data_IF_991145419394
#
_entry.id   IF_991145419394
#
_cell.length_a   1.000
_cell.length_b   1.000
_cell.length_c   1.000
_cell.angle_alpha   90.00
_cell.angle_beta   90.00
_cell.angle_gamma   90.00
#
_symmetry.space_group_name_H-M   'P 1'
#
loop_
_entity.id
_entity.type
_entity.pdbx_description
1 polymer ?
2 non-polymer ?
3 non-polymer ?
4 water ?
#
# COMPACT_ATOMS: atom_id res chain seq x y z
N UNK A 1 14.02 -10.17 -14.60
CA UNK A 1 13.28 -9.31 -13.64
C UNK A 1 12.42 -10.18 -12.72
N UNK A 2 12.10 -9.64 -11.55
CA UNK A 2 11.24 -10.35 -10.61
C UNK A 2 9.83 -10.46 -11.20
N UNK A 3 8.97 -11.25 -10.56
CA UNK A 3 7.63 -11.50 -11.09
C UNK A 3 6.78 -10.23 -11.14
N UNK A 4 5.88 -10.18 -12.12
CA UNK A 4 5.03 -9.01 -12.33
C UNK A 4 3.61 -9.25 -11.83
N UNK A 5 3.07 -8.27 -11.11
CA UNK A 5 1.73 -8.37 -10.55
C UNK A 5 0.82 -7.28 -11.08
N UNK A 6 -0.48 -7.54 -11.00
CA UNK A 6 -1.49 -6.62 -11.50
C UNK A 6 -2.42 -6.21 -10.37
N UNK A 7 -2.28 -4.98 -9.87
CA UNK A 7 -3.19 -4.51 -8.82
C UNK A 7 -4.64 -4.45 -9.29
N UNK A 8 -5.55 -4.82 -8.40
CA UNK A 8 -6.98 -4.64 -8.63
C UNK A 8 -7.28 -3.14 -8.63
N UNK A 9 -8.48 -2.74 -9.09
CA UNK A 9 -8.71 -1.31 -9.34
C UNK A 9 -8.47 -0.38 -8.15
N UNK A 10 -8.90 -0.78 -6.96
CA UNK A 10 -8.77 0.10 -5.80
C UNK A 10 -7.29 0.33 -5.49
N UNK A 11 -6.50 -0.73 -5.50
CA UNK A 11 -5.08 -0.59 -5.23
C UNK A 11 -4.40 0.22 -6.33
N UNK A 12 -4.80 -0.04 -7.58
CA UNK A 12 -4.22 0.68 -8.71
C UNK A 12 -4.46 2.18 -8.56
N UNK A 13 -5.66 2.56 -8.14
CA UNK A 13 -5.98 3.97 -7.97
C UNK A 13 -5.07 4.59 -6.91
N UNK A 14 -4.78 3.84 -5.85
CA UNK A 14 -3.89 4.34 -4.81
C UNK A 14 -2.48 4.54 -5.36
N UNK A 15 -1.97 3.54 -6.07
CA UNK A 15 -0.60 3.59 -6.58
C UNK A 15 -0.43 4.74 -7.57
N UNK A 16 -1.42 4.93 -8.44
CA UNK A 16 -1.38 6.04 -9.38
C UNK A 16 -1.44 7.39 -8.66
N UNK A 17 -2.24 7.48 -7.60
CA UNK A 17 -2.35 8.74 -6.87
C UNK A 17 -1.00 9.09 -6.24
N UNK A 18 -0.20 8.07 -5.95
CA UNK A 18 1.11 8.25 -5.36
C UNK A 18 2.17 8.59 -6.41
N UNK A 19 1.79 8.51 -7.68
CA UNK A 19 2.71 8.90 -8.74
C UNK A 19 3.04 7.82 -9.76
N UNK A 20 2.57 6.60 -9.55
CA UNK A 20 2.80 5.53 -10.53
C UNK A 20 2.13 5.88 -11.85
N UNK A 21 2.80 5.57 -12.96
CA UNK A 21 2.25 5.89 -14.28
C UNK A 21 2.06 4.66 -15.16
N UNK A 22 2.03 3.49 -14.53
CA UNK A 22 1.73 2.25 -15.24
C UNK A 22 0.77 1.40 -14.41
N UNK A 23 0.43 0.22 -14.91
CA UNK A 23 -0.58 -0.61 -14.26
C UNK A 23 -0.05 -1.98 -13.86
N UNK A 24 1.20 -2.27 -14.23
CA UNK A 24 1.81 -3.55 -13.93
C UNK A 24 3.12 -3.31 -13.18
N UNK A 25 3.35 -4.07 -12.12
CA UNK A 25 4.42 -3.77 -11.17
C UNK A 25 5.15 -5.02 -10.70
N UNK A 26 6.37 -4.84 -10.20
CA UNK A 26 6.97 -5.83 -9.31
C UNK A 26 6.47 -5.54 -7.90
N UNK A 27 6.58 -6.53 -7.01
CA UNK A 27 6.17 -6.33 -5.62
C UNK A 27 6.98 -5.21 -4.98
N UNK A 28 8.26 -5.12 -5.34
CA UNK A 28 9.11 -4.07 -4.82
C UNK A 28 8.55 -2.70 -5.19
N UNK A 29 8.05 -2.57 -6.41
CA UNK A 29 7.49 -1.31 -6.87
C UNK A 29 6.20 -0.97 -6.13
N UNK A 30 5.36 -1.98 -5.91
CA UNK A 30 4.13 -1.76 -5.17
C UNK A 30 4.44 -1.25 -3.76
N UNK A 31 5.40 -1.90 -3.10
CA UNK A 31 5.83 -1.49 -1.77
C UNK A 31 6.39 -0.08 -1.76
N UNK A 32 7.19 0.25 -2.77
CA UNK A 32 7.75 1.59 -2.88
C UNK A 32 6.64 2.64 -2.94
N UNK A 33 5.67 2.45 -3.82
CA UNK A 33 4.62 3.44 -3.99
C UNK A 33 3.72 3.54 -2.76
N UNK A 34 3.49 2.42 -2.08
CA UNK A 34 2.73 2.45 -0.84
C UNK A 34 3.43 3.32 0.20
N UNK A 35 4.75 3.16 0.33
CA UNK A 35 5.50 4.01 1.22
C UNK A 35 5.37 5.47 0.85
N UNK A 36 5.49 5.77 -0.44
CA UNK A 36 5.39 7.15 -0.91
C UNK A 36 4.03 7.75 -0.59
N UNK A 37 2.99 6.94 -0.75
CA UNK A 37 1.61 7.35 -0.47
C UNK A 37 1.44 7.71 1.00
N UNK A 38 1.89 6.82 1.88
CA UNK A 38 1.79 7.03 3.31
C UNK A 38 2.55 8.29 3.74
N UNK A 39 3.75 8.47 3.20
CA UNK A 39 4.56 9.63 3.54
C UNK A 39 3.94 10.94 3.04
N UNK A 40 3.48 10.95 1.79
CA UNK A 40 2.94 12.18 1.21
C UNK A 40 1.68 12.62 1.94
N UNK A 41 0.81 11.67 2.27
CA UNK A 41 -0.44 11.97 2.95
C UNK A 41 -0.27 12.12 4.45
N UNK A 42 0.93 11.81 4.94
CA UNK A 42 1.23 11.86 6.37
C UNK A 42 0.27 11.01 7.19
N UNK A 43 0.03 9.79 6.73
CA UNK A 43 -0.87 8.88 7.42
C UNK A 43 -0.21 8.26 8.65
N UNK A 44 1.11 8.38 8.73
CA UNK A 44 1.84 7.83 9.87
C UNK A 44 1.68 8.70 11.11
N UNK A 45 1.81 8.07 12.27
CA UNK A 45 1.70 8.78 13.54
C UNK A 45 2.91 9.69 13.71
N UNK A 46 2.67 10.95 14.06
CA UNK A 46 3.73 11.94 14.14
C UNK A 46 4.83 11.53 15.12
N UNK A 47 4.43 10.92 16.23
CA UNK A 47 5.37 10.59 17.31
C UNK A 47 5.83 9.14 17.29
N UNK A 48 5.05 8.27 16.64
CA UNK A 48 5.44 6.88 16.46
C UNK A 48 5.34 6.54 14.98
N UNK A 49 6.37 6.89 14.22
CA UNK A 49 6.24 7.01 12.77
C UNK A 49 6.16 5.67 12.04
N UNK A 50 6.37 4.58 12.76
CA UNK A 50 6.18 3.25 12.18
C UNK A 50 4.71 2.83 12.19
N UNK A 51 3.87 3.58 12.91
CA UNK A 51 2.45 3.28 12.96
C UNK A 51 1.69 4.07 11.90
N UNK A 52 0.90 3.36 11.10
CA UNK A 52 0.12 3.98 10.04
C UNK A 52 -1.35 4.00 10.44
N UNK A 53 -1.94 5.20 10.44
CA UNK A 53 -3.37 5.38 10.68
C UNK A 53 -4.08 5.48 9.33
N UNK A 54 -4.92 4.50 9.01
CA UNK A 54 -5.51 4.47 7.69
C UNK A 54 -7.04 4.38 7.66
N UNK A 55 -7.68 4.74 8.76
CA UNK A 55 -9.13 4.94 8.72
C UNK A 55 -9.44 6.16 7.85
N UNK A 56 -10.65 6.21 7.31
CA UNK A 56 -11.05 7.31 6.44
C UNK A 56 -10.07 7.48 5.28
N UNK A 57 -9.62 6.35 4.73
CA UNK A 57 -8.69 6.36 3.61
C UNK A 57 -8.85 5.07 2.82
N UNK A 58 -8.68 5.14 1.50
CA UNK A 58 -8.72 3.91 0.70
C UNK A 58 -7.75 2.83 1.21
N UNK A 59 -6.63 3.23 1.79
CA UNK A 59 -5.67 2.25 2.29
C UNK A 59 -6.30 1.36 3.36
N UNK A 60 -7.16 1.96 4.19
CA UNK A 60 -7.86 1.20 5.20
C UNK A 60 -8.83 0.19 4.63
N UNK A 61 -9.49 0.55 3.54
CA UNK A 61 -10.39 -0.40 2.87
C UNK A 61 -9.58 -1.52 2.23
N UNK A 62 -8.46 -1.16 1.61
CA UNK A 62 -7.59 -2.14 0.97
C UNK A 62 -7.05 -3.17 1.95
N UNK A 63 -6.61 -2.69 3.11
CA UNK A 63 -5.92 -3.55 4.06
C UNK A 63 -6.88 -4.12 5.11
N UNK A 64 -8.08 -3.54 5.20
CA UNK A 64 -9.08 -4.05 6.11
C UNK A 64 -8.79 -3.77 7.57
N UNK A 65 -8.03 -2.71 7.83
CA UNK A 65 -7.67 -2.33 9.19
C UNK A 65 -7.71 -0.81 9.33
N UNK A 66 -7.72 -0.33 10.57
CA UNK A 66 -7.69 1.11 10.82
C UNK A 66 -6.29 1.58 11.15
N UNK A 67 -5.43 0.65 11.56
CA UNK A 67 -4.04 0.94 11.87
C UNK A 67 -3.19 -0.30 11.65
N UNK A 68 -1.92 -0.09 11.33
CA UNK A 68 -0.95 -1.18 11.30
C UNK A 68 0.45 -0.61 11.47
N UNK A 69 1.40 -1.47 11.78
CA UNK A 69 2.80 -1.07 11.86
C UNK A 69 3.53 -1.49 10.59
N UNK A 70 4.42 -0.62 10.11
CA UNK A 70 5.19 -0.94 8.92
C UNK A 70 6.12 -2.12 9.15
N UNK A 71 6.27 -2.52 10.41
CA UNK A 71 7.13 -3.65 10.76
C UNK A 71 6.45 -5.00 10.52
N UNK A 72 5.14 -4.97 10.27
CA UNK A 72 4.38 -6.21 10.10
C UNK A 72 4.45 -6.72 8.67
N UNK A 73 5.63 -7.18 8.25
CA UNK A 73 5.83 -7.50 6.84
C UNK A 73 4.95 -8.62 6.33
N UNK A 74 4.85 -9.72 7.07
CA UNK A 74 4.05 -10.83 6.59
C UNK A 74 2.59 -10.41 6.43
N UNK A 75 2.07 -9.65 7.39
CA UNK A 75 0.70 -9.17 7.31
C UNK A 75 0.50 -8.22 6.13
N UNK A 76 1.46 -7.34 5.91
CA UNK A 76 1.37 -6.38 4.82
C UNK A 76 1.41 -7.08 3.46
N UNK A 77 2.27 -8.09 3.32
CA UNK A 77 2.30 -8.88 2.09
C UNK A 77 0.95 -9.55 1.83
N UNK A 78 0.33 -10.08 2.88
CA UNK A 78 -0.96 -10.74 2.75
C UNK A 78 -2.04 -9.74 2.35
N UNK A 79 -2.00 -8.55 2.96
CA UNK A 79 -2.99 -7.53 2.67
C UNK A 79 -2.88 -7.06 1.22
N UNK A 80 -1.64 -6.93 0.73
CA UNK A 80 -1.42 -6.57 -0.66
C UNK A 80 -1.89 -7.69 -1.59
N UNK A 81 -1.64 -8.93 -1.19
CA UNK A 81 -1.93 -10.08 -2.04
C UNK A 81 -3.41 -10.20 -2.37
N UNK A 82 -4.28 -9.81 -1.45
CA UNK A 82 -5.71 -9.89 -1.72
C UNK A 82 -6.17 -8.72 -2.58
N UNK A 83 -5.23 -7.88 -2.98
CA UNK A 83 -5.52 -6.78 -3.89
C UNK A 83 -4.75 -6.89 -5.20
N UNK A 84 -4.37 -8.12 -5.54
CA UNK A 84 -3.75 -8.41 -6.82
C UNK A 84 -4.63 -9.36 -7.62
N UNK A 85 -4.64 -9.21 -8.94
CA UNK A 85 -5.38 -10.13 -9.80
C UNK A 85 -4.67 -11.48 -9.83
N UNK A 86 -5.43 -12.55 -9.60
CA UNK A 86 -4.86 -13.89 -9.55
C UNK A 86 -4.59 -14.43 -10.95
X LIG B 1 8.63 1.63 4.34
X LIG B 1 8.32 0.55 3.39
X LIG B 1 8.89 0.86 2.00
X LIG B 1 6.82 0.35 3.35
X LIG B 1 9.06 -0.66 4.06
X LIG B 1 10.48 -0.79 3.50
X LIG B 1 8.33 -1.98 3.94
X LIG B 1 9.15 -0.24 5.45
X LIG B 1 9.05 1.03 5.53
X LIG B 1 9.36 1.83 6.71
X LIG B 1 6.03 0.89 4.38
X LIG B 1 4.66 0.65 4.41
X LIG B 1 4.07 -0.12 3.40
X LIG B 1 2.37 -0.48 3.48
X LIG B 1 4.84 -0.61 2.35
X LIG B 1 6.21 -0.37 2.32
X LIG B 1 8.72 -2.91 2.97
X LIG B 1 8.06 -4.14 2.86
X LIG B 1 7.01 -4.43 3.72
X LIG B 1 6.15 -5.95 3.57
X LIG B 1 6.62 -3.51 4.70
X LIG B 1 7.28 -2.29 4.81
X LIG B 1 10.34 1.38 7.60
X LIG B 1 10.68 2.12 8.72
X LIG B 1 10.04 3.33 8.97
X LIG B 1 10.43 4.10 10.22
X LIG B 1 10.12 3.25 11.45
X LIG B 1 9.64 5.41 10.29
X LIG B 1 9.05 3.81 8.09
X LIG B 1 8.72 3.04 6.97
X LIG B 1 7.74 3.46 6.08
X LIG B 1 7.07 4.66 6.44
X LIG B 1 6.02 5.00 5.37
X LIG B 1 11.94 4.41 10.19
X LIG C 1 -12.26 -2.72 -6.75
X LIG C 1 -13.03 -3.30 -5.63
X LIG C 1 -10.82 -2.95 -6.52
X LIG C 1 -12.66 -3.35 -8.02
X LIG C 1 -12.52 -1.27 -6.82
X LIG D 1 1.10 -1.36 -18.10
X LIG D 1 0.10 -2.42 -17.88
X LIG D 1 2.27 -1.59 -17.22
X LIG D 1 1.53 -1.38 -19.51
X LIG D 1 0.51 -0.05 -17.79
#
# INVERSE_FOLDING_TARGET
>A
MEKLVQPTPLLLSLLKSAGAQKETFTMKEVLYHLGQYIMAKQLYDEKQQHIVHCSNDPLGELFGVQEFSVKEHRRIYAMISRNLVS
>B hetero
1 I31 N1 C5 C57 C51 C4 C47 C41 N3 C2 C21 C56 C55 C54 CL5 C53 C52 C42 C43 C44 CL4 C45 C46 C22 C23 C24 C30 C32 C31 C25 C26 O27 C28 C29 C33
>C hetero
1 SO4 S O1 O2 O3 O4
>D hetero
1 SO4 S O1 O2 O3 O4
#
